data_IF_199790577824
#
_entry.id   IF_199790577824
#
_cell.length_a   1.000
_cell.length_b   1.000
_cell.length_c   1.000
_cell.angle_alpha   90.00
_cell.angle_beta   90.00
_cell.angle_gamma   90.00
#
_symmetry.space_group_name_H-M   'P 1'
#
loop_
_entity.id
_entity.type
_entity.pdbx_description
1 polymer ?
#
# COMPACT_ATOMS: atom_id res chain seq x y z
N UNK A 1 16.79 -8.18 1.79
CA UNK A 1 16.29 -8.54 2.91
C UNK A 1 14.99 -7.99 3.15
N UNK A 2 13.65 -8.74 3.62
CA UNK A 2 12.75 -7.97 3.99
C UNK A 2 12.92 -6.86 4.53
N UNK A 3 12.41 -5.25 4.43
CA UNK A 3 12.39 -4.62 5.19
C UNK A 3 11.51 -4.77 6.63
N UNK A 4 12.14 -4.33 8.01
CA UNK A 4 10.93 -4.82 9.26
C UNK A 4 9.99 -3.07 9.23
N UNK A 5 9.26 -2.97 9.96
CA UNK A 5 8.65 -1.83 10.73
C UNK A 5 9.95 -0.99 11.16
N UNK A 6 10.66 -1.31 12.06
CA UNK A 6 12.02 -1.02 12.83
C UNK A 6 12.51 -0.45 11.69
N UNK A 7 13.27 -1.32 10.76
CA UNK A 7 13.76 -0.54 9.32
C UNK A 7 13.34 0.65 8.62
N UNK A 8 12.03 0.87 8.25
CA UNK A 8 11.27 1.70 7.69
C UNK A 8 11.22 3.43 9.14
N UNK A 9 11.04 2.98 10.53
CA UNK A 9 11.40 3.87 11.14
C UNK A 9 13.06 4.68 11.37
N UNK A 10 13.52 3.55 10.81
CA UNK A 10 15.19 4.17 11.23
C UNK A 10 15.09 5.02 9.88
N UNK A 11 14.62 4.86 8.63
CA UNK A 11 14.78 5.25 7.21
C UNK A 11 13.80 6.68 7.81
N UNK A 12 13.39 6.91 8.31
CA UNK A 12 12.23 8.16 8.43
C UNK A 12 13.14 8.81 9.33
N UNK A 13 13.85 8.31 10.36
CA UNK A 13 15.05 9.36 11.13
C UNK A 13 16.14 9.83 10.33
N UNK A 14 17.06 8.55 9.90
CA UNK A 14 17.96 8.87 9.01
C UNK A 14 18.02 9.55 7.67
N UNK A 15 16.15 9.98 7.16
CA UNK A 15 16.41 10.77 5.97
C UNK A 15 15.44 11.99 6.53
N UNK A 16 15.70 12.31 7.46
CA UNK A 16 15.45 13.60 7.86
C UNK A 16 13.44 13.79 7.03
N UNK A 17 12.48 12.36 7.30
CA UNK A 17 11.42 12.56 6.71
C UNK A 17 10.48 13.83 6.92
N UNK A 18 9.61 14.45 5.92
CA UNK A 18 8.84 15.23 6.36
C UNK A 18 7.20 14.55 6.42
N UNK A 19 7.15 13.76 5.23
CA UNK A 19 5.43 13.36 4.78
C UNK A 19 5.63 12.35 4.59
N UNK A 20 4.68 11.36 4.44
CA UNK A 20 4.73 9.74 3.88
C UNK A 20 3.34 10.21 3.13
N UNK A 21 3.77 9.04 1.84
CA UNK A 21 3.24 9.26 0.71
C UNK A 21 2.48 7.57 0.73
N UNK A 22 1.28 7.39 1.01
CA UNK A 22 0.70 5.49 1.23
C UNK A 22 -0.19 5.92 0.21
N UNK A 23 0.52 4.56 -1.08
CA UNK A 23 0.30 4.53 -2.51
C UNK A 23 -0.25 2.84 -2.57
N UNK A 24 -1.55 3.07 -3.48
CA UNK A 24 -2.34 2.03 -3.75
C UNK A 24 -2.87 2.35 -5.19
N UNK A 25 -2.93 0.91 -5.42
CA UNK A 25 -4.10 0.90 -7.05
C UNK A 25 -5.02 0.69 -7.57
N UNK A 26 -5.82 1.72 -8.21
CA UNK A 26 -7.11 1.67 -8.66
C UNK A 26 -7.26 0.61 -9.34
N UNK A 27 -8.53 0.13 -9.67
CA UNK A 27 -8.63 -0.85 -10.83
C UNK A 27 -8.49 -0.42 -12.70
N UNK A 28 -8.59 0.62 -12.19
CA UNK A 28 -7.82 1.12 -13.91
C UNK A 28 -6.31 1.21 -13.94
N UNK A 29 -5.58 0.64 -13.33
CA UNK A 29 -4.10 0.44 -12.97
C UNK A 29 -3.54 1.90 -12.41
N UNK A 30 -4.45 3.07 -12.02
CA UNK A 30 -3.63 4.12 -11.66
C UNK A 30 -3.21 4.06 -10.16
N UNK A 31 -2.05 4.69 -9.73
CA UNK A 31 -1.39 4.95 -8.93
C UNK A 31 -2.25 5.87 -8.32
N UNK A 32 -3.14 5.26 -6.95
CA UNK A 32 -3.80 6.84 -6.04
C UNK A 32 -2.72 6.78 -5.27
N UNK A 33 -2.91 7.76 -3.90
CA UNK A 33 -1.89 7.62 -3.16
C UNK A 33 -2.91 9.08 -1.74
N UNK A 34 -2.39 8.92 -0.44
CA UNK A 34 -2.84 9.77 0.33
C UNK A 34 -1.18 10.49 1.11
N UNK A 35 -1.34 11.50 1.14
CA UNK A 35 0.03 11.82 1.82
C UNK A 35 -0.56 12.63 3.12
N UNK A 36 0.42 12.11 4.15
CA UNK A 36 -0.19 13.13 5.14
C UNK A 36 1.72 13.32 5.98
N UNK A 37 1.75 14.55 6.54
CA UNK A 37 2.41 14.68 7.39
C UNK A 37 3.22 13.46 8.49
N UNK A 38 4.77 13.59 8.59
CA UNK A 38 4.76 12.79 9.56
C UNK A 38 4.36 12.80 10.80
N UNK A 39 3.94 14.05 11.02
CA UNK A 39 3.36 14.34 12.76
C UNK A 39 1.91 13.47 12.61
N UNK A 40 1.35 12.70 11.70
CA UNK A 40 0.35 11.65 11.35
C UNK A 40 0.68 10.57 10.83
N UNK A 41 2.39 10.09 11.45
CA UNK A 41 2.21 8.64 10.53
C UNK A 41 3.47 8.44 11.86
N UNK A 42 3.32 6.70 12.74
CA UNK A 42 3.82 6.11 13.82
C UNK A 42 4.10 4.47 13.19
N UNK A 43 4.45 3.33 14.22
CA UNK A 43 4.37 2.41 14.10
C UNK A 43 3.05 2.00 13.86
N UNK A 44 2.50 2.00 14.30
CA UNK A 44 0.49 1.92 14.07
C UNK A 44 0.12 1.81 13.12
N UNK A 45 0.61 2.70 12.38
CA UNK A 45 -0.02 2.62 11.03
C UNK A 45 0.24 1.18 10.40
N UNK A 46 1.16 0.29 10.84
CA UNK A 46 1.42 -1.23 9.94
C UNK A 46 0.74 -1.96 10.94
N UNK A 47 -0.25 -1.89 11.66
CA UNK A 47 -1.13 -2.77 12.37
C UNK A 47 -2.67 -2.17 12.75
N UNK A 48 -3.13 -0.95 12.40
CA UNK A 48 -4.05 -0.13 12.64
C UNK A 48 -4.52 0.17 10.85
N UNK A 49 -3.77 0.75 10.11
CA UNK A 49 -3.92 0.96 8.82
C UNK A 49 -3.75 2.68 8.90
N UNK A 50 -4.04 2.93 8.21
CA UNK A 50 -4.49 4.78 7.52
C UNK A 50 -5.88 4.51 7.18
N UNK A 51 -6.81 5.08 7.69
CA UNK A 51 -8.16 5.82 6.91
C UNK A 51 -8.52 6.17 5.84
N UNK A 52 -9.13 6.28 5.14
CA UNK A 52 -9.31 7.15 4.01
C UNK A 52 -11.01 6.78 3.34
N UNK A 53 -11.03 8.18 2.68
CA UNK A 53 -12.64 7.44 1.75
C UNK A 53 -12.39 7.21 0.23
N UNK A 54 -12.95 5.71 0.37
CA UNK A 54 -12.76 4.91 -0.96
C UNK A 54 -13.92 5.44 -1.60
N UNK A 55 -14.72 6.43 -1.20
CA UNK A 55 -15.74 6.89 -2.69
C UNK A 55 -15.14 7.84 -3.42
N UNK A 56 -13.91 8.52 -2.91
CA UNK A 56 -12.98 8.87 -3.86
C UNK A 56 -12.21 8.47 -5.24
N UNK A 57 -12.65 7.07 -5.10
CA UNK A 57 -11.89 6.06 -6.06
C UNK A 57 -13.04 5.78 -6.96
N UNK A 58 -13.10 5.83 -8.45
CA UNK A 58 -13.70 5.62 -9.41
C UNK A 58 -14.53 3.78 -9.30
N UNK A 59 -15.86 3.67 -8.78
CA UNK A 59 -15.76 2.11 -9.28
C UNK A 59 -15.52 1.32 -7.79
N UNK A 60 -14.99 1.76 -7.15
CA UNK A 60 -15.28 1.48 -5.63
C UNK A 60 -16.37 1.00 -4.35
N UNK A 61 -16.09 2.40 -3.88
CA UNK A 61 -17.31 2.52 -2.97
C UNK A 61 -18.51 3.81 -3.03
N UNK A 62 -19.54 3.36 -2.79
CA UNK A 62 -20.80 4.70 -2.60
C UNK A 62 -20.71 5.47 -1.58
N UNK A 63 -21.29 6.29 -1.45
CA UNK A 63 -20.68 7.54 0.24
C UNK A 63 -21.02 6.76 1.33
N UNK A 64 -22.44 5.87 1.39
CA UNK A 64 -23.04 5.62 2.10
C UNK A 64 -21.86 4.05 2.84
N UNK A 65 -21.11 3.69 2.78
CA UNK A 65 -20.09 2.72 3.25
C UNK A 65 -18.68 2.86 2.46
N UNK A 66 -18.15 4.22 2.60
CA UNK A 66 -16.71 4.63 1.91
C UNK A 66 -15.54 4.84 2.79
N UNK A 67 -15.88 4.26 3.94
CA UNK A 67 -14.70 3.70 4.97
C UNK A 67 -14.19 3.19 4.11
N UNK A 68 -12.66 3.00 4.39
CA UNK A 68 -11.34 2.32 3.58
C UNK A 68 -10.20 2.27 4.65
N UNK A 69 -9.73 0.90 4.76
CA UNK A 69 -8.23 1.20 4.91
C UNK A 69 -6.82 0.89 4.43
N UNK A 70 -6.00 1.52 4.55
CA UNK A 70 -4.90 1.76 3.44
C UNK A 70 -3.85 0.71 4.80
N UNK A 71 -2.80 -0.70 4.97
CA UNK A 71 -2.24 -1.17 5.11
C UNK A 71 -0.94 -1.52 4.45
N UNK A 72 -0.03 -0.22 4.86
CA UNK A 72 1.15 -0.10 4.60
C UNK A 72 2.03 -1.22 4.55
N UNK A 73 2.57 -1.79 3.70
CA UNK A 73 4.09 -2.65 3.43
C UNK A 73 5.41 -2.40 3.59
N UNK A 74 5.98 -2.88 4.90
CA UNK A 74 7.20 -2.03 5.14
C UNK A 74 8.48 -2.46 4.02
N UNK A 75 8.43 -3.82 3.90
CA UNK A 75 9.02 -4.44 2.47
C UNK A 75 8.92 -3.19 1.16
N UNK A 76 7.83 -2.27 0.98
CA UNK A 76 8.39 -1.44 -0.51
C UNK A 76 8.56 -0.15 -0.37
N UNK A 77 9.36 0.23 1.16
CA UNK A 77 9.44 1.53 1.56
C UNK A 77 10.64 1.89 0.92
N UNK A 78 10.39 3.27 0.41
CA UNK A 78 11.68 3.98 -0.41
C UNK A 78 11.21 5.84 -0.03
N UNK A 79 12.34 6.07 0.27
CA UNK A 79 12.61 8.01 -0.17
C UNK A 79 12.45 8.07 -1.47
N UNK A 80 11.23 9.30 -1.90
CA UNK A 80 10.80 9.27 -3.30
C UNK A 80 12.06 10.52 -3.28
N UNK A 81 12.39 10.40 -4.87
CA UNK A 81 13.56 11.13 -5.06
C UNK A 81 13.25 12.13 -5.76
N UNK A 82 11.73 12.38 -6.35
CA UNK A 82 11.34 13.55 -7.16
C UNK A 82 10.89 14.75 -6.11
N UNK A 83 9.96 14.57 -4.98
CA UNK A 83 9.85 15.68 -4.11
C UNK A 83 11.05 16.14 -3.41
N UNK A 84 10.27 17.66 -3.21
CA UNK A 84 11.07 18.72 -2.60
C UNK A 84 11.66 18.48 -1.59
N UNK A 85 10.41 17.69 -0.69
CA UNK A 85 10.66 17.68 0.22
C UNK A 85 10.55 16.11 1.22
N UNK A 86 11.91 15.91 1.88
CA UNK A 86 12.26 14.30 2.21
C UNK A 86 10.59 13.61 2.61
N UNK A 87 10.34 12.90 1.33
CA UNK A 87 9.15 12.04 1.36
C UNK A 87 8.84 10.67 1.71
N UNK A 88 8.63 9.76 2.45
CA UNK A 88 8.98 8.50 2.93
C UNK A 88 7.87 7.39 1.50
N UNK A 89 7.59 6.71 0.97
CA UNK A 89 7.07 6.05 0.04
C UNK A 89 6.28 4.88 0.20
N UNK A 90 5.29 4.29 0.43
CA UNK A 90 4.77 2.49 0.91
C UNK A 90 3.73 2.09 0.83
N UNK A 91 3.84 1.38 -0.68
CA UNK A 91 3.07 0.85 -1.17
C UNK A 91 2.14 0.12 0.08
N UNK A 92 0.51 0.39 -0.42
CA UNK A 92 -0.56 -0.42 1.37
C UNK A 92 -1.47 -1.13 -0.02
N UNK A 93 -1.83 -2.19 0.61
CA UNK A 93 -2.65 -3.29 0.59
C UNK A 93 -4.08 -2.26 1.24
N UNK A 94 -5.30 -2.41 0.37
CA UNK A 94 -6.73 -2.23 1.17
C UNK A 94 -7.51 -2.86 1.49
N UNK A 95 -7.65 -2.65 2.45
CA UNK A 95 -8.84 -3.60 3.85
C UNK A 95 -9.98 -2.83 3.78
N UNK A 96 -11.49 -3.98 3.91
CA UNK A 96 -12.60 -3.27 4.60
C UNK A 96 -12.15 -2.91 6.31
N UNK A 97 -13.24 -1.53 6.32
CA UNK A 97 -13.06 -1.47 7.99
C UNK A 97 -13.88 -2.61 8.67
N UNK A 98 -13.53 -3.34 9.73
CA UNK A 98 -14.18 -3.72 11.01
C UNK A 98 -13.65 -5.00 10.77
N UNK A 99 -13.64 -5.83 9.83
CA UNK A 99 -13.29 -7.40 9.94
C UNK A 99 -11.80 -7.38 9.11
N UNK A 100 -11.60 -6.37 8.34
CA UNK A 100 -9.69 -6.19 8.15
C UNK A 100 -9.65 -7.25 6.74
N UNK A 101 -10.80 -7.60 6.18
CA UNK A 101 -10.34 -8.17 4.74
C UNK A 101 -9.68 -7.72 3.84
N UNK A 102 -9.07 -7.80 2.77
CA UNK A 102 -8.80 -7.59 1.88
C UNK A 102 -9.96 -7.14 1.10
N UNK A 103 -10.04 -6.26 0.63
CA UNK A 103 -10.62 -5.15 -0.54
C UNK A 103 -11.16 -6.18 -1.93
N UNK A 104 -11.97 -6.90 -2.13
CA UNK A 104 -11.73 -7.44 -3.71
C UNK A 104 -11.47 -7.10 -4.54
N UNK A 105 -11.62 -5.44 -4.94
CA UNK A 105 -11.44 -4.67 -5.66
C UNK A 105 -9.71 -4.40 -5.95
N UNK A 106 -9.40 -4.57 -5.04
CA UNK A 106 -7.77 -4.16 -5.00
C UNK A 106 -6.70 -4.83 -5.57
N UNK A 107 -6.41 -4.15 -6.89
CA UNK A 107 -5.23 -5.33 -7.37
C UNK A 107 -4.47 -5.62 -7.14
N UNK A 108 -3.59 -4.93 -5.63
CA UNK A 108 -2.38 -6.04 -5.01
C UNK A 108 -2.98 -7.09 -4.56
N UNK A 109 -4.39 -7.66 -3.51
CA UNK A 109 -5.12 -7.91 -3.28
C UNK A 109 -5.40 -9.26 -3.81
N UNK A 110 -5.64 -8.95 -5.47
CA UNK A 110 -5.89 -10.53 -6.51
C UNK A 110 -4.69 -10.67 -6.56
N UNK A 111 -2.91 -9.89 -6.92
CA UNK A 111 -2.04 -10.71 -6.81
C UNK A 111 -1.77 -11.71 -5.69
N UNK A 112 -1.99 -11.08 -4.72
CA UNK A 112 -1.75 -12.14 -3.81
C UNK A 112 -2.40 -13.11 -3.16
N UNK A 113 -3.34 -13.08 -3.77
CA UNK A 113 -4.46 -14.05 -4.08
C UNK A 113 -4.03 -15.27 -4.71
N UNK A 114 -3.70 -15.07 -6.35
CA UNK A 114 -2.93 -15.71 -7.06
C UNK A 114 -1.97 -16.03 -6.82
N UNK A 115 -0.39 -15.83 -6.28
CA UNK A 115 0.63 -16.48 -5.61
C UNK A 115 0.47 -17.36 -4.45
N UNK A 116 -1.02 -16.77 -3.75
CA UNK A 116 -1.65 -18.31 -3.21
C UNK A 116 -1.98 -19.06 -3.52
N UNK A 117 -2.82 -18.72 -4.51
CA UNK A 117 -3.47 -20.50 -5.29
C UNK A 117 -2.01 -20.96 -6.28
N UNK A 118 -1.40 -20.17 -7.07
CA UNK A 118 -0.09 -20.81 -7.58
C UNK A 118 0.59 -22.47 -6.26
N UNK A 119 0.69 -21.39 -4.86
CA UNK A 119 1.31 -22.39 -4.45
C UNK A 119 0.37 -23.76 -3.84
N UNK A 120 -0.57 -23.46 -3.74
CA UNK A 120 -1.72 -24.32 -3.19
C UNK A 120 -1.87 -25.27 -4.01
N UNK A 121 -1.66 -24.88 -5.30
CA UNK A 121 -2.23 -26.18 -6.49
C UNK A 121 -0.98 -26.81 -6.82
N UNK A 122 -0.43 -27.17 -6.24
CA UNK A 122 1.41 -27.43 -6.94
C UNK A 122 2.04 -27.45 -7.48
N UNK A 123 1.22 -26.53 -8.30
CA UNK A 123 1.70 -26.43 -9.80
C UNK A 123 3.64 -25.27 -9.54
N UNK A 124 3.81 -24.57 -8.74
CA UNK A 124 4.78 -24.07 -8.62
C UNK A 124 4.70 -23.07 -7.27
N UNK A 125 6.05 -22.56 -6.60
CA UNK A 125 5.87 -21.77 -5.48
C UNK A 125 6.32 -20.01 -6.03
N UNK A 126 6.53 -19.73 -7.66
CA UNK A 126 7.21 -18.78 -7.79
C UNK A 126 6.53 -18.14 -9.25
N UNK A 127 6.16 -17.17 -9.38
CA UNK A 127 5.91 -16.31 -10.71
C UNK A 127 6.85 -15.65 -11.29
N UNK A 128 7.51 -15.90 -12.08
CA UNK A 128 8.34 -14.42 -13.04
C UNK A 128 7.85 -13.68 -13.58
N UNK A 129 8.00 -12.28 -13.84
CA UNK A 129 7.11 -11.09 -14.84
C UNK A 129 7.81 -10.88 -15.19
N UNK A 130 8.14 -10.42 -16.80
CA UNK A 130 8.88 -9.56 -17.70
C UNK A 130 8.11 -7.94 -17.73
N UNK A 131 8.21 -7.16 -17.00
CA UNK A 131 7.34 -5.92 -17.40
C UNK A 131 7.48 -5.12 -18.37
N UNK A 132 6.78 -4.64 -19.45
CA UNK A 132 7.17 -4.05 -20.36
C UNK A 132 6.36 -2.90 -20.08
N UNK A 133 6.75 -1.50 -19.40
CA UNK A 133 6.08 -0.50 -19.73
C UNK A 133 6.01 0.60 -20.47
N UNK A 134 4.69 0.94 -21.47
CA UNK A 134 4.95 1.75 -22.03
C UNK A 134 4.31 3.11 -21.55
N UNK A 135 5.17 4.44 -22.65
CA UNK A 135 4.43 5.65 -22.34
C UNK A 135 4.88 6.48 -23.21
#
# INVERSE_FOLDING_TARGET
MAKTVADVMKMVKDNEVKFVDFRFTDTRGKEQHVSVPLSHFNEDKFTEGHAFDGSSIAGWKGIEASDMLLMPDANTAFIDPFFQESTLVLSCDVLEPGDGKAYDRDPRSVAKRAEAYLKSSGLGDTAYFGPEPEF
#
